data_IF_185225957376
#
_entry.id   IF_185225957376
#
_cell.length_a   1.000
_cell.length_b   1.000
_cell.length_c   1.000
_cell.angle_alpha   90.00
_cell.angle_beta   90.00
_cell.angle_gamma   90.00
#
_symmetry.space_group_name_H-M   'P 1'
#
loop_
_entity.id
_entity.type
_entity.pdbx_description
1 polymer ?
#
# COMPACT_ATOMS: atom_id res chain seq x y z
N UNK A 1 -4.92 15.04 -12.37
CA UNK A 1 -5.49 14.72 -13.80
C UNK A 1 -6.89 15.40 -13.36
N UNK A 2 -6.92 16.08 -14.74
CA UNK A 2 -8.27 17.16 -15.11
C UNK A 2 -8.99 15.68 -15.63
N UNK A 3 -10.60 15.87 -15.42
CA UNK A 3 -11.62 14.93 -15.95
C UNK A 3 -11.41 14.15 -17.21
N UNK A 4 -11.26 15.22 -18.22
CA UNK A 4 -11.06 15.21 -19.90
C UNK A 4 -9.58 14.52 -20.09
N UNK A 5 -9.07 14.27 -19.33
CA UNK A 5 -7.49 13.69 -19.99
C UNK A 5 -7.98 12.16 -19.12
N UNK A 6 -8.66 11.52 -18.17
CA UNK A 6 -8.95 10.66 -17.45
C UNK A 6 -9.82 9.65 -18.72
N UNK A 7 -10.99 10.71 -19.41
CA UNK A 7 -11.93 10.35 -20.46
C UNK A 7 -10.81 10.06 -21.90
N UNK A 8 -10.35 10.88 -21.80
CA UNK A 8 -9.23 10.69 -23.12
C UNK A 8 -8.36 9.53 -23.14
N UNK A 9 -7.87 8.83 -22.18
CA UNK A 9 -7.22 7.53 -22.12
C UNK A 9 -7.65 6.63 -21.77
N UNK A 10 -8.96 6.68 -21.24
CA UNK A 10 -9.85 5.14 -21.32
C UNK A 10 -10.46 5.31 -22.68
N UNK A 11 -10.63 6.38 -23.30
CA UNK A 11 -11.58 5.85 -25.13
C UNK A 11 -10.19 5.43 -25.58
N UNK A 12 -9.01 6.36 -25.71
CA UNK A 12 -7.96 5.56 -26.67
C UNK A 12 -7.94 4.04 -26.30
N UNK A 13 -7.93 3.76 -24.36
CA UNK A 13 -7.63 2.31 -24.93
C UNK A 13 -8.55 1.57 -25.27
N UNK A 14 -10.11 2.19 -25.88
CA UNK A 14 -10.86 1.20 -25.85
C UNK A 14 -10.68 0.92 -27.63
N UNK A 15 -10.15 1.71 -27.97
CA UNK A 15 -10.20 2.14 -29.88
C UNK A 15 -8.64 0.87 -30.07
N UNK A 16 -7.95 1.97 -29.72
CA UNK A 16 -5.98 1.87 -30.12
C UNK A 16 -5.85 0.87 -29.80
N UNK A 17 -4.47 0.00 -31.00
CA UNK A 17 -3.93 -1.11 -30.46
C UNK A 17 -2.96 -0.93 -29.01
N UNK A 18 -2.97 -1.98 -28.19
CA UNK A 18 -1.71 -1.52 -27.29
C UNK A 18 -0.73 -1.06 -27.42
N UNK A 19 0.35 -1.23 -28.57
CA UNK A 19 1.50 -0.58 -29.00
C UNK A 19 0.98 0.94 -28.85
N UNK A 20 0.32 1.45 -29.58
CA UNK A 20 0.00 2.65 -30.19
C UNK A 20 -0.65 3.36 -28.72
N UNK A 21 -1.48 2.64 -28.09
CA UNK A 21 -2.26 3.53 -26.33
C UNK A 21 -1.22 3.73 -25.67
N UNK A 22 0.00 2.86 -25.57
CA UNK A 22 1.49 3.12 -24.82
C UNK A 22 2.51 3.90 -24.71
N UNK A 23 2.68 3.84 -26.49
CA UNK A 23 3.09 5.12 -26.75
C UNK A 23 2.39 6.81 -26.41
N UNK A 24 0.82 6.79 -26.53
CA UNK A 24 0.45 8.22 -26.26
C UNK A 24 0.48 8.26 -24.89
N UNK A 25 0.25 7.38 -23.85
CA UNK A 25 0.63 7.60 -22.10
C UNK A 25 1.70 7.83 -22.09
N UNK A 26 3.12 7.38 -22.59
CA UNK A 26 4.59 7.90 -23.00
C UNK A 26 4.33 9.03 -22.86
N UNK A 27 4.24 9.59 -24.00
CA UNK A 27 4.17 10.79 -24.31
C UNK A 27 3.61 11.77 -22.98
N UNK A 28 2.34 11.42 -22.62
CA UNK A 28 1.55 12.19 -21.43
C UNK A 28 1.95 11.86 -20.04
N UNK A 29 3.07 11.22 -19.90
CA UNK A 29 3.46 10.59 -18.70
C UNK A 29 5.03 11.19 -18.68
N UNK A 30 5.66 11.62 -19.75
CA UNK A 30 6.44 12.66 -20.15
C UNK A 30 5.90 13.93 -19.31
N UNK A 31 5.40 14.46 -20.25
CA UNK A 31 4.57 16.07 -19.86
C UNK A 31 4.39 16.10 -18.63
N UNK A 32 3.67 14.92 -17.55
CA UNK A 32 3.15 14.82 -16.07
C UNK A 32 3.79 14.83 -15.19
N UNK A 33 5.27 14.25 -15.36
CA UNK A 33 6.14 14.11 -14.73
C UNK A 33 6.97 14.94 -14.60
N UNK A 34 6.78 16.40 -13.75
CA UNK A 34 7.24 17.22 -13.12
C UNK A 34 8.42 17.05 -12.53
N UNK A 35 9.61 18.14 -12.80
CA UNK A 35 11.50 17.89 -12.36
C UNK A 35 10.44 17.94 -10.62
N UNK A 36 9.55 18.00 -10.35
CA UNK A 36 9.34 17.69 -8.88
C UNK A 36 9.61 16.09 -8.10
N UNK A 37 8.59 15.78 -9.21
CA UNK A 37 8.12 14.02 -8.85
C UNK A 37 9.82 13.36 -9.34
N UNK A 38 10.73 13.69 -10.41
CA UNK A 38 12.12 13.10 -10.01
C UNK A 38 12.74 13.71 -9.32
N UNK A 39 12.54 14.93 -8.97
CA UNK A 39 13.49 15.58 -7.92
C UNK A 39 13.63 14.58 -6.27
N UNK A 40 12.31 14.45 -6.12
CA UNK A 40 12.03 13.29 -4.80
C UNK A 40 12.17 11.88 -4.84
N UNK A 41 12.12 11.59 -6.18
CA UNK A 41 12.29 9.89 -6.36
C UNK A 41 14.26 9.83 -6.18
N UNK A 42 15.02 11.07 -7.02
CA UNK A 42 15.93 11.08 -7.08
C UNK A 42 16.69 10.87 -5.66
N UNK A 43 16.31 11.51 -4.88
CA UNK A 43 16.61 12.27 -3.17
C UNK A 43 16.14 10.83 -2.10
N UNK A 44 15.20 10.22 -2.84
CA UNK A 44 14.44 9.08 -1.95
C UNK A 44 15.54 8.13 -1.95
N UNK A 45 15.69 7.69 -3.39
CA UNK A 45 17.26 6.55 -4.10
C UNK A 45 17.95 6.82 -3.31
N UNK A 46 19.03 8.02 -3.66
CA UNK A 46 20.10 8.51 -3.09
C UNK A 46 19.91 7.91 -1.56
N UNK A 47 19.20 8.32 -0.83
CA UNK A 47 18.63 7.77 1.18
C UNK A 47 18.83 6.41 0.52
N UNK A 48 18.23 5.75 -0.24
CA UNK A 48 18.36 4.15 -0.04
C UNK A 48 19.22 3.50 -0.34
N UNK A 49 20.75 4.20 -1.43
CA UNK A 49 21.68 3.51 -1.95
C UNK A 49 23.20 4.29 -0.77
N UNK A 50 22.57 5.62 -0.47
CA UNK A 50 23.77 6.40 -0.02
C UNK A 50 24.54 6.91 -0.82
N UNK A 51 26.22 7.13 -0.88
CA UNK A 51 27.00 7.15 -1.96
C UNK A 51 27.64 6.21 -2.38
N UNK A 52 26.90 4.72 -2.47
CA UNK A 52 27.33 3.60 -3.56
C UNK A 52 27.23 3.69 -5.14
N UNK A 53 26.23 4.84 -5.34
CA UNK A 53 25.89 4.76 -6.83
C UNK A 53 26.43 6.65 -7.60
N UNK A 54 27.04 6.33 -8.45
CA UNK A 54 27.61 7.59 -9.19
C UNK A 54 26.19 8.40 -9.41
N UNK A 55 25.99 9.55 -10.00
CA UNK A 55 25.06 10.39 -10.23
C UNK A 55 24.10 9.96 -11.73
N UNK A 56 25.51 9.70 -12.65
CA UNK A 56 24.93 9.10 -13.68
C UNK A 56 23.78 7.00 -13.54
N UNK A 57 24.70 6.36 -12.53
CA UNK A 57 23.54 5.48 -12.08
C UNK A 57 22.62 5.76 -11.49
N UNK A 58 22.38 6.49 -10.84
CA UNK A 58 21.48 7.13 -10.29
C UNK A 58 19.94 7.67 -10.88
N UNK A 59 20.34 8.38 -12.20
CA UNK A 59 19.78 8.76 -12.79
C UNK A 59 19.49 7.28 -13.95
N UNK A 60 20.11 6.67 -14.14
CA UNK A 60 19.68 5.40 -14.82
C UNK A 60 18.33 4.22 -14.19
N UNK A 61 18.41 4.64 -12.39
CA UNK A 61 17.25 4.02 -11.59
C UNK A 61 16.12 4.33 -11.64
N UNK A 62 16.09 6.14 -11.78
CA UNK A 62 15.26 7.03 -11.97
C UNK A 62 14.55 6.53 -13.01
N UNK A 63 15.13 6.72 -14.39
CA UNK A 63 14.72 6.74 -15.66
C UNK A 63 14.07 4.81 -16.03
N UNK A 64 14.42 4.00 -14.55
CA UNK A 64 13.97 2.69 -15.40
C UNK A 64 12.43 2.34 -14.16
N UNK A 65 13.08 2.70 -13.13
CA UNK A 65 11.55 3.45 -12.50
C UNK A 65 10.17 3.84 -12.67
N UNK A 66 10.55 5.06 -13.08
CA UNK A 66 9.51 5.88 -14.49
C UNK A 66 8.92 5.07 -15.76
N UNK A 67 9.67 4.08 -16.12
CA UNK A 67 9.54 3.80 -17.47
C UNK A 67 8.25 2.03 -16.81
N UNK A 68 8.57 1.64 -15.47
CA UNK A 68 8.15 0.34 -15.04
C UNK A 68 6.77 0.63 -14.36
N UNK A 69 6.65 1.85 -13.95
CA UNK A 69 5.33 2.64 -13.29
C UNK A 69 4.64 3.24 -14.57
N UNK A 70 4.93 3.81 -15.52
CA UNK A 70 4.62 3.74 -17.29
C UNK A 70 3.63 2.83 -17.24
N UNK A 71 4.41 1.58 -17.49
CA UNK A 71 4.30 0.47 -18.39
C UNK A 71 3.13 -0.33 -17.05
N UNK A 72 3.10 -0.40 -15.78
CA UNK A 72 2.06 -0.64 -15.26
C UNK A 72 0.82 0.34 -15.30
N UNK A 73 0.46 1.45 -15.39
CA UNK A 73 -0.38 2.22 -15.65
C UNK A 73 -1.09 2.35 -16.83
N UNK A 74 -0.24 1.42 -18.05
CA UNK A 74 -0.79 1.32 -19.14
C UNK A 74 -1.66 0.28 -19.02
N UNK A 75 -1.06 -0.90 -18.30
CA UNK A 75 -1.33 -2.09 -18.21
C UNK A 75 -2.80 -1.79 -17.15
N UNK A 76 -3.00 -1.62 -16.55
CA UNK A 76 -4.19 -1.08 -15.79
C UNK A 76 -5.61 -0.34 -16.58
N UNK A 77 -4.91 0.73 -17.24
CA UNK A 77 -5.87 1.27 -18.14
C UNK A 77 -6.68 0.71 -19.23
N UNK A 78 -5.66 -0.68 -19.94
CA UNK A 78 -5.68 -1.08 -20.61
C UNK A 78 -6.76 -2.45 -20.53
N UNK A 79 -6.48 -3.39 -19.18
CA UNK A 79 -7.49 -3.98 -18.25
C UNK A 79 -8.89 -3.49 -17.64
N UNK A 80 -8.80 -2.21 -17.45
CA UNK A 80 -10.13 -1.39 -17.10
C UNK A 80 -10.84 -0.77 -18.05
N UNK A 81 -10.22 -0.75 -19.21
CA UNK A 81 -10.89 -0.86 -20.20
C UNK A 81 -12.01 -2.07 -21.22
N UNK A 82 -10.97 -3.17 -21.01
CA UNK A 82 -11.57 -3.96 -21.07
C UNK A 82 -12.77 -5.25 -20.62
N UNK A 83 -12.67 -4.98 -19.77
CA UNK A 83 -13.41 -5.34 -18.26
C UNK A 83 -12.91 -7.23 -18.03
N UNK A 84 -11.80 -7.20 -18.67
CA UNK A 84 -11.43 -8.38 -18.46
C UNK A 84 -9.95 -8.39 -17.27
N UNK A 85 -9.79 -8.89 -16.06
CA UNK A 85 -8.46 -9.08 -15.79
C UNK A 85 -7.84 -10.42 -16.33
N UNK A 86 -6.06 -10.47 -16.52
CA UNK A 86 -5.57 -11.72 -16.83
C UNK A 86 -6.17 -12.72 -15.73
N UNK A 87 -6.39 -14.07 -16.40
CA UNK A 87 -6.32 -15.24 -15.31
C UNK A 87 -5.00 -15.58 -14.80
N UNK A 88 -5.05 -16.52 -14.27
CA UNK A 88 -3.77 -16.83 -13.18
C UNK A 88 -2.69 -17.31 -14.38
N UNK A 89 -2.55 -17.73 -15.63
CA UNK A 89 -1.53 -18.14 -16.25
C UNK A 89 -1.12 -16.83 -17.13
N UNK A 90 -1.47 -16.26 -17.46
CA UNK A 90 -1.68 -15.08 -17.93
C UNK A 90 -1.04 -13.92 -16.87
N UNK A 91 -1.01 -14.28 -15.73
CA UNK A 91 -0.68 -12.67 -14.54
C UNK A 91 0.15 -13.35 -13.70
N UNK A 92 0.42 -14.49 -13.52
CA UNK A 92 2.10 -15.23 -13.00
C UNK A 92 2.61 -15.80 -13.50
N UNK A 93 4.24 -15.24 -13.54
CA UNK A 93 5.37 -16.18 -13.25
C UNK A 93 5.41 -17.08 -12.67
N UNK A 94 5.20 -16.85 -10.96
CA UNK A 94 5.38 -17.16 -10.10
C UNK A 94 4.58 -17.38 -9.01
N UNK A 95 4.42 -18.17 -8.06
CA UNK A 95 3.66 -17.69 -6.83
C UNK A 95 4.42 -18.33 -5.81
N UNK A 96 4.52 -17.98 -4.60
CA UNK A 96 5.69 -18.43 -3.25
C UNK A 96 5.32 -18.19 -2.33
N UNK A 97 5.31 -18.98 -1.66
CA UNK A 97 4.66 -19.29 0.16
C UNK A 97 3.40 -18.89 0.28
N UNK A 98 2.51 -19.49 -0.54
CA UNK A 98 1.20 -19.50 -0.43
C UNK A 98 0.92 -20.58 0.59
N UNK A 99 1.07 -20.94 1.39
CA UNK A 99 1.12 -21.97 2.26
C UNK A 99 1.13 -20.74 3.81
N UNK A 100 1.63 -20.33 3.82
CA UNK A 100 1.96 -19.03 4.97
C UNK A 100 0.76 -18.24 5.11
N UNK A 101 0.19 -18.09 3.84
CA UNK A 101 -1.15 -17.61 4.04
C UNK A 101 -2.67 -18.39 4.17
N UNK A 102 -1.92 -19.53 3.46
CA UNK A 102 -3.18 -20.31 4.06
C UNK A 102 -3.53 -20.77 5.87
N UNK A 103 -1.93 -20.91 5.73
CA UNK A 103 -2.15 -21.14 7.58
C UNK A 103 -2.64 -19.94 8.73
N UNK A 104 -1.87 -18.91 7.72
CA UNK A 104 -2.85 -17.67 8.38
C UNK A 104 -4.49 -17.41 8.47
N UNK A 105 -4.55 -17.72 7.48
CA UNK A 105 -6.30 -17.43 6.90
C UNK A 105 -7.34 -18.41 7.64
N UNK A 106 -6.70 -19.74 7.89
CA UNK A 106 -7.36 -20.95 8.56
C UNK A 106 -7.19 -20.50 10.22
N UNK A 107 -6.77 -19.40 10.98
CA UNK A 107 -7.15 -19.10 12.13
C UNK A 107 -8.40 -18.11 12.33
N UNK A 108 -9.01 -17.90 11.80
CA UNK A 108 -9.97 -17.28 11.29
C UNK A 108 -10.18 -15.83 11.99
N UNK A 109 -8.98 -15.21 12.33
CA UNK A 109 -8.87 -13.82 12.99
C UNK A 109 -8.57 -12.51 12.24
N UNK A 110 -9.40 -12.83 10.75
CA UNK A 110 -8.38 -12.24 9.73
C UNK A 110 -7.04 -12.19 9.24
N UNK A 111 -6.94 -11.60 8.40
CA UNK A 111 -5.42 -11.61 8.13
C UNK A 111 -4.47 -10.19 8.03
N UNK A 112 -3.27 -9.59 8.81
CA UNK A 112 -3.20 -8.31 8.05
C UNK A 112 -1.98 -8.54 6.80
N UNK A 113 -2.58 -8.07 5.63
CA UNK A 113 -1.37 -8.40 4.61
C UNK A 113 -0.15 -7.28 4.35
N UNK A 114 0.64 -7.08 4.72
CA UNK A 114 1.44 -5.83 5.30
C UNK A 114 2.28 -6.11 3.69
N UNK A 115 2.74 -4.74 3.27
CA UNK A 115 3.28 -4.73 1.79
C UNK A 115 3.74 -2.83 1.80
N UNK A 116 4.38 -3.07 0.68
CA UNK A 116 5.15 -1.75 0.48
C UNK A 116 4.41 -1.07 -0.76
N UNK A 117 4.38 -0.07 -1.42
CA UNK A 117 4.20 0.52 -2.52
C UNK A 117 5.52 -0.11 -3.52
N UNK A 118 5.71 -0.91 -3.81
CA UNK A 118 6.80 -1.97 -4.49
C UNK A 118 5.80 -2.77 -5.93
N UNK A 119 6.80 -2.81 -6.82
CA UNK A 119 6.15 -3.63 -7.73
C UNK A 119 4.52 -3.41 -8.08
N UNK A 120 3.80 -4.51 -8.30
CA UNK A 120 2.27 -4.03 -8.94
C UNK A 120 1.69 -4.40 -7.40
N UNK A 121 1.59 -3.26 -6.63
CA UNK A 121 0.68 -3.53 -5.71
C UNK A 121 -0.57 -2.75 -5.77
N UNK A 122 -0.74 -2.12 -6.93
CA UNK A 122 -2.42 -1.76 -6.86
C UNK A 122 -3.13 -3.30 -7.74
N UNK A 123 -2.17 -4.15 -7.87
CA UNK A 123 -2.66 -5.42 -8.35
C UNK A 123 -2.76 -6.53 -7.01
N UNK A 124 -2.67 -6.46 -6.19
CA UNK A 124 -2.17 -7.25 -4.54
C UNK A 124 -3.47 -7.32 -4.65
N UNK A 125 -4.58 -7.27 -4.33
CA UNK A 125 -6.37 -7.96 -4.49
C UNK A 125 -6.82 -8.44 -5.28
N UNK A 126 -6.31 -8.68 -6.65
CA UNK A 126 -6.73 -9.30 -7.69
C UNK A 126 -5.45 -10.72 -7.66
N UNK A 127 -4.39 -10.47 -7.49
CA UNK A 127 -3.32 -11.48 -7.07
C UNK A 127 -3.31 -12.61 -5.94
N UNK A 128 -4.86 -12.24 -4.86
CA UNK A 128 -4.59 -12.83 -3.86
C UNK A 128 -6.17 -13.62 -4.49
N UNK A 129 -7.21 -12.95 -5.00
CA UNK A 129 -8.18 -13.29 -5.62
C UNK A 129 -7.66 -14.72 -6.80
N UNK A 130 -6.95 -14.52 -7.01
CA UNK A 130 -6.55 -15.67 -8.23
C UNK A 130 -5.81 -17.36 -7.61
N UNK A 131 -5.51 -16.53 -6.25
CA UNK A 131 -4.53 -18.24 -5.59
C UNK A 131 -5.84 -18.15 -4.58
N UNK A 132 -7.42 -17.89 -4.66
CA UNK A 132 -8.35 -18.35 -3.23
C UNK A 132 -8.90 -17.27 -2.70
N UNK A 133 -8.10 -16.77 -2.12
CA UNK A 133 -8.88 -15.24 -1.18
C UNK A 133 -9.20 -13.85 -1.69
N UNK A 134 -10.70 -14.48 -2.42
CA UNK A 134 -11.46 -13.30 -2.96
C UNK A 134 -11.98 -12.42 -1.79
N UNK A 135 -12.25 -12.83 -0.43
CA UNK A 135 -12.20 -11.52 0.70
C UNK A 135 -10.91 -10.56 1.17
N UNK A 136 -10.40 -9.77 0.70
CA UNK A 136 -9.24 -9.36 0.25
C UNK A 136 -9.96 -7.63 -0.02
N UNK A 137 -9.27 -6.78 1.30
CA UNK A 137 -9.40 -5.00 0.66
C UNK A 137 -7.88 -4.21 0.93
N UNK A 138 -7.76 -3.14 0.31
CA UNK A 138 -6.89 -2.39 1.02
C UNK A 138 -7.04 -1.21 1.43
N UNK A 139 -7.06 -0.11 2.05
CA UNK A 139 -7.10 0.82 2.96
C UNK A 139 -6.78 2.01 1.78
N UNK A 140 -7.89 3.09 1.57
CA UNK A 140 -7.71 3.89 0.39
C UNK A 140 -8.01 5.44 0.36
N UNK A 141 -7.40 6.39 0.64
CA UNK A 141 -7.85 7.54 0.20
C UNK A 141 -8.75 7.81 -0.84
N UNK A 142 -9.60 8.48 -0.56
CA UNK A 142 -10.71 9.15 -1.54
C UNK A 142 -10.17 10.41 -2.99
N UNK A 143 -10.31 10.18 -3.88
CA UNK A 143 -10.36 11.52 -4.11
C UNK A 143 -11.26 12.80 -3.28
N UNK A 144 -10.30 14.04 -3.44
CA UNK A 144 -11.16 15.30 -3.12
C UNK A 144 -12.14 15.58 -3.86
N UNK A 145 -12.27 15.26 -5.06
CA UNK A 145 -13.46 15.34 -6.28
C UNK A 145 -14.36 13.95 -6.23
N UNK A 146 -15.99 13.99 -6.05
CA UNK A 146 -16.17 13.16 -5.97
C UNK A 146 -16.72 12.11 -7.31
N UNK A 147 -16.81 13.58 -8.26
CA UNK A 147 -17.00 12.67 -9.78
C UNK A 147 -15.83 12.12 -10.19
N UNK A 148 -14.53 12.18 -9.65
CA UNK A 148 -13.12 11.64 -9.84
C UNK A 148 -13.48 10.52 -9.06
N UNK A 149 -13.81 10.34 -8.34
CA UNK A 149 -13.44 9.31 -7.13
C UNK A 149 -14.69 7.82 -7.82
N UNK A 150 -15.67 8.37 -7.98
CA UNK A 150 -16.46 7.39 -8.84
C UNK A 150 -16.39 6.88 -10.08
N UNK A 151 -15.08 7.58 -11.38
CA UNK A 151 -14.59 6.82 -11.88
C UNK A 151 -13.46 6.15 -11.39
N UNK A 152 -12.84 6.90 -10.49
CA UNK A 152 -11.34 5.81 -9.58
C UNK A 152 -12.16 4.16 -9.42
N UNK A 153 -13.62 4.55 -8.51
CA UNK A 153 -13.74 3.28 -7.84
C UNK A 153 -14.34 2.35 -9.23
N UNK A 154 -14.86 2.80 -10.52
CA UNK A 154 -15.29 2.16 -11.48
C UNK A 154 -14.16 1.66 -12.08
N UNK A 155 -12.63 2.20 -12.45
CA UNK A 155 -11.94 1.53 -12.65
C UNK A 155 -11.42 0.73 -11.32
N UNK A 156 -10.90 0.67 -10.54
CA UNK A 156 -10.55 -0.42 -9.24
C UNK A 156 -11.46 -1.27 -9.07
N UNK A 157 -12.76 -1.45 -9.55
CA UNK A 157 -13.41 -2.71 -9.54
C UNK A 157 -13.41 -3.57 -10.88
N UNK A 158 -12.69 -2.50 -11.82
CA UNK A 158 -12.72 -3.50 -12.59
C UNK A 158 -11.12 -4.16 -12.73
N UNK A 159 -10.08 -4.10 -12.20
CA UNK A 159 -8.84 -4.08 -12.00
C UNK A 159 -9.13 -4.99 -11.01
N UNK A 160 -10.05 -5.42 -9.76
CA UNK A 160 -10.63 -6.41 -8.68
C UNK A 160 -9.99 -5.87 -7.34
N UNK A 161 -9.66 -4.40 -7.62
CA UNK A 161 -9.07 -3.85 -6.64
C UNK A 161 -10.30 -3.27 -5.50
N UNK A 162 -10.49 -3.92 -4.51
CA UNK A 162 -11.22 -3.38 -3.52
C UNK A 162 -10.32 -2.46 -2.41
N UNK A 163 -11.21 -1.29 -2.12
CA UNK A 163 -10.84 -0.63 -1.35
C UNK A 163 -11.59 -0.37 -0.34
N UNK A 164 -11.34 -0.09 1.16
CA UNK A 164 -11.90 0.50 2.24
C UNK A 164 -11.75 2.21 2.21
N UNK A 165 -12.36 2.82 1.84
CA UNK A 165 -12.50 4.15 1.92
C UNK A 165 -11.86 4.89 3.34
N UNK A 166 -10.76 5.65 3.36
CA UNK A 166 -10.33 6.35 4.25
C UNK A 166 -11.24 7.61 4.95
N UNK A 167 -11.97 7.39 5.62
CA UNK A 167 -12.59 8.28 6.24
C UNK A 167 -12.40 8.77 7.69
N UNK A 168 -12.89 9.33 8.62
CA UNK A 168 -12.44 9.81 10.15
C UNK A 168 -11.81 8.94 10.67
N UNK A 169 -11.26 8.74 11.65
CA UNK A 169 -10.23 7.84 11.82
C UNK A 169 -11.15 6.58 12.75
N UNK A 170 -12.32 6.81 13.46
CA UNK A 170 -12.86 5.92 14.31
C UNK A 170 -13.98 4.95 13.35
N UNK A 171 -14.50 6.23 12.39
CA UNK A 171 -15.63 5.17 11.25
C UNK A 171 -14.42 4.13 10.39
N UNK A 172 -13.29 4.46 9.99
CA UNK A 172 -12.53 3.96 9.42
C UNK A 172 -11.93 2.19 10.12
N UNK A 173 -12.00 2.64 11.56
CA UNK A 173 -11.13 1.80 12.40
C UNK A 173 -12.78 1.12 12.92
N UNK A 174 -13.86 1.00 13.10
CA UNK A 174 -14.69 -0.03 12.74
C UNK A 174 -14.73 -0.37 11.66
N UNK A 175 -14.92 0.08 10.80
CA UNK A 175 -14.80 -0.94 9.39
C UNK A 175 -13.70 -1.64 8.62
N UNK A 176 -12.66 -1.70 9.56
CA UNK A 176 -11.39 -2.12 9.24
C UNK A 176 -11.97 -3.81 10.23
N UNK A 177 -12.11 -3.62 11.61
CA UNK A 177 -12.49 -4.12 12.41
C UNK A 177 -13.11 -5.59 12.21
N UNK A 178 -14.37 -4.92 11.70
CA UNK A 178 -15.45 -5.61 11.37
C UNK A 178 -15.24 -6.10 10.02
N UNK A 179 -13.94 -5.46 8.94
CA UNK A 179 -13.90 -6.73 8.16
C UNK A 179 -12.47 -7.98 8.68
N UNK A 180 -12.21 -7.63 9.46
CA UNK A 180 -10.99 -8.79 9.88
C UNK A 180 -11.72 -9.70 10.54
N UNK A 181 -12.97 -9.39 11.48
CA UNK A 181 -14.00 -10.39 12.16
C UNK A 181 -14.19 -10.88 11.29
N UNK A 182 -14.76 -10.49 10.07
CA UNK A 182 -14.88 -11.45 8.76
C UNK A 182 -13.98 -12.47 7.63
N UNK A 183 -12.96 -12.50 9.04
CA UNK A 183 -12.13 -13.08 8.27
C UNK A 183 -11.19 -12.39 7.04
N UNK A 184 -11.36 -11.43 6.60
CA UNK A 184 -10.70 -10.65 5.69
C UNK A 184 -9.31 -10.51 5.57
N UNK A 185 -8.56 -10.57 4.20
CA UNK A 185 -7.33 -10.01 4.16
C UNK A 185 -7.42 -8.89 3.45
N UNK A 186 -6.60 -7.98 5.21
CA UNK A 186 -6.81 -6.67 4.97
C UNK A 186 -5.31 -5.95 4.30
N UNK A 187 -5.58 -5.75 3.10
CA UNK A 187 -3.71 -5.40 2.83
C UNK A 187 -3.34 -3.80 3.20
N UNK A 188 -2.33 -3.76 3.83
CA UNK A 188 -1.66 -2.49 4.44
C UNK A 188 -0.55 -2.08 3.84
N UNK A 189 -0.28 -1.26 3.20
CA UNK A 189 0.46 -0.26 2.57
C UNK A 189 1.32 0.55 3.99
N UNK A 190 2.54 0.15 4.06
CA UNK A 190 2.70 0.82 5.77
C UNK A 190 4.67 1.63 5.39
N UNK A 191 4.88 2.09 4.05
CA UNK A 191 5.96 2.33 3.40
C UNK A 191 5.85 4.04 3.80
N UNK A 192 5.21 4.23 3.67
CA UNK A 192 4.68 5.72 3.49
C UNK A 192 4.92 6.46 4.84
N UNK A 193 5.06 7.61 5.01
CA UNK A 193 4.56 8.95 6.42
C UNK A 193 3.44 8.71 6.64
N UNK A 194 3.47 8.95 7.79
CA UNK A 194 2.13 8.65 8.36
C UNK A 194 2.06 9.31 9.87
N UNK A 195 1.55 10.70 9.83
CA UNK A 195 1.72 11.73 11.10
C UNK A 195 1.39 11.56 12.28
N UNK A 196 0.13 10.72 12.35
CA UNK A 196 0.03 9.94 13.73
C UNK A 196 0.11 8.70 13.90
N UNK A 197 1.03 8.64 13.72
CA UNK A 197 1.94 6.88 13.84
C UNK A 197 3.02 7.00 15.07
N UNK A 198 4.09 5.85 14.99
CA UNK A 198 4.81 6.22 15.84
C UNK A 198 6.15 6.25 15.42
N UNK A 199 7.52 6.37 15.90
CA UNK A 199 8.88 7.18 15.28
C UNK A 199 9.46 5.75 15.18
N UNK A 200 9.76 5.19 14.13
CA UNK A 200 10.50 4.17 13.54
C UNK A 200 11.73 4.52 12.79
N UNK A 201 12.78 3.31 12.84
CA UNK A 201 14.12 3.66 11.71
C UNK A 201 13.54 3.51 10.45
N UNK A 202 13.95 4.03 9.39
CA UNK A 202 13.70 3.71 7.96
C UNK A 202 14.53 3.93 7.09
N UNK A 203 15.31 3.05 6.68
CA UNK A 203 16.47 3.22 5.79
C UNK A 203 17.06 4.26 6.38
N UNK A 204 17.95 4.18 7.49
CA UNK A 204 19.23 4.46 8.43
C UNK A 204 18.28 6.08 8.99
N UNK A 205 17.32 6.42 8.41
CA UNK A 205 16.56 7.84 9.25
C UNK A 205 15.25 7.20 9.91
N UNK A 206 15.38 8.57 10.58
CA UNK A 206 13.39 8.46 11.81
C UNK A 206 11.96 8.47 10.84
N UNK A 207 11.54 8.31 10.75
CA UNK A 207 9.95 8.03 10.09
C UNK A 207 8.56 8.21 10.97
N UNK A 208 8.37 8.70 10.85
CA UNK A 208 6.72 8.24 11.26
C UNK A 208 5.89 7.18 10.63
N UNK A 209 5.72 6.04 11.14
CA UNK A 209 4.93 5.17 10.51
C UNK A 209 3.30 5.09 11.29
N UNK A 210 2.73 4.39 10.69
CA UNK A 210 1.32 4.23 10.93
C UNK A 210 1.34 2.54 12.00
N UNK A 211 0.88 3.13 13.24
CA UNK A 211 0.68 2.23 14.26
C UNK A 211 -0.28 0.82 13.51
N UNK A 212 -1.41 0.98 13.30
CA UNK A 212 -3.03 0.33 12.92
C UNK A 212 -1.98 -0.98 12.67
N UNK A 213 -1.49 -1.90 12.01
CA UNK A 213 -1.09 -2.99 11.72
C UNK A 213 -0.23 -4.17 13.33
N UNK A 214 0.44 -2.87 13.73
CA UNK A 214 0.48 -3.43 15.31
C UNK A 214 -1.02 -3.70 16.18
N UNK A 215 -1.06 -2.96 16.37
CA UNK A 215 -2.47 -2.39 17.18
C UNK A 215 -3.75 -3.32 17.00
N UNK A 216 -3.63 -3.78 15.46
CA UNK A 216 -4.85 -4.88 15.26
C UNK A 216 -3.79 -6.46 15.26
N UNK A 217 -3.25 -6.65 15.13
CA UNK A 217 -2.13 -7.88 15.60
C UNK A 217 -2.03 -8.37 17.07
N UNK A 218 -1.52 -7.07 18.06
CA UNK A 218 -2.12 -6.85 19.16
C UNK A 218 -3.16 -6.88 19.87
N UNK A 219 -4.13 -5.95 19.47
CA UNK A 219 -5.71 -6.32 19.78
C UNK A 219 -6.28 -7.72 19.62
N UNK A 220 -6.57 -8.15 18.75
CA UNK A 220 -7.23 -8.92 17.84
C UNK A 220 -6.80 -10.42 17.48
N UNK A 221 -5.18 -10.20 17.46
CA UNK A 221 -4.49 -11.67 17.46
C UNK A 221 -4.27 -11.84 15.31
N UNK A 222 -4.86 -11.31 14.97
CA UNK A 222 -4.48 -11.14 13.59
C UNK A 222 -3.15 -11.10 13.26
N UNK A 223 -2.85 -12.41 12.42
CA UNK A 223 -1.51 -12.19 12.06
C UNK A 223 -1.22 -11.32 10.93
N UNK A 224 0.03 -10.81 10.72
CA UNK A 224 0.75 -9.99 10.11
C UNK A 224 1.97 -10.65 8.89
N UNK A 225 1.51 -10.90 7.85
CA UNK A 225 1.34 -12.23 6.69
C UNK A 225 2.19 -10.92 5.30
N UNK A 226 3.36 -10.70 5.78
CA UNK A 226 4.37 -9.77 4.28
C UNK A 226 3.96 -10.57 2.89
N UNK A 227 3.43 -9.64 2.09
CA UNK A 227 3.14 -9.85 0.59
C UNK A 227 3.47 -8.88 -0.05
N UNK A 228 3.68 -9.35 -1.39
CA UNK A 228 4.54 -8.50 -2.47
C UNK A 228 4.46 -9.19 -3.63
N UNK A 229 3.51 -8.24 -4.63
CA UNK A 229 3.49 -8.19 -6.05
C UNK A 229 4.19 -7.93 -6.91
N UNK A 230 5.63 -8.67 -6.88
CA UNK A 230 6.62 -8.03 -7.90
C UNK A 230 6.59 -8.01 -9.32
N UNK A 231 6.91 -7.57 -10.35
CA UNK A 231 6.16 -7.38 -12.20
C UNK A 231 7.55 -8.34 -12.51
N UNK A 232 7.82 -8.72 -13.28
CA UNK A 232 8.73 -10.09 -13.90
C UNK A 232 9.19 -8.92 -15.44
N UNK A 233 10.18 -9.32 -15.84
CA UNK A 233 10.34 -8.58 -17.35
C UNK A 233 9.62 -8.75 -18.26
N UNK A 234 9.06 -10.30 -18.43
CA UNK A 234 8.23 -10.70 -19.54
C UNK A 234 6.85 -9.99 -19.32
N UNK A 235 6.37 -9.17 -17.98
CA UNK A 235 4.82 -8.47 -17.84
C UNK A 235 4.21 -8.94 -17.03
N UNK A 236 4.78 -10.45 -16.62
CA UNK A 236 3.58 -11.17 -15.53
C UNK A 236 4.46 -10.48 -14.01
N UNK A 237 3.67 -10.99 -12.92
CA UNK A 237 3.88 -11.21 -11.40
C UNK A 237 4.51 -12.02 -11.04
N UNK A 238 6.07 -11.92 -9.77
CA UNK A 238 5.83 -13.28 -9.04
C UNK A 238 5.23 -12.40 -7.53
N UNK A 239 4.49 -13.11 -7.45
CA UNK A 239 3.28 -12.84 -5.65
C UNK A 239 4.71 -14.08 -4.69
N UNK A 240 4.99 -12.80 -4.09
CA UNK A 240 5.54 -13.44 -2.68
C UNK A 240 5.56 -13.41 -1.29
N UNK A 241 4.41 -14.49 -0.90
CA UNK A 241 4.16 -14.20 0.51
C UNK A 241 4.93 -15.09 1.42
N UNK A 242 5.36 -14.35 2.49
CA UNK A 242 6.44 -14.88 3.66
C UNK A 242 5.98 -15.09 4.79
N UNK A 243 6.12 -15.87 5.69
CA UNK A 243 6.01 -16.76 6.84
C UNK A 243 5.93 -15.11 7.56
N UNK A 244 4.27 -15.33 8.46
CA UNK A 244 3.92 -14.05 9.09
C UNK A 244 4.75 -13.84 10.52
N UNK A 245 4.81 -12.31 10.64
CA UNK A 245 5.75 -11.88 11.61
C UNK A 245 5.44 -11.70 12.58
N UNK A 246 6.14 -12.63 13.69
CA UNK A 246 5.94 -13.06 15.48
C UNK A 246 6.06 -11.65 15.95
N UNK A 247 4.71 -11.66 16.64
CA UNK A 247 4.21 -10.58 17.63
C UNK A 247 4.66 -10.46 19.08
N UNK A 248 5.34 -9.89 18.92
CA UNK A 248 6.54 -9.07 20.55
C UNK A 248 5.23 -8.73 21.32
N UNK A 249 5.34 -9.43 22.87
CA UNK A 249 4.47 -8.79 23.37
C UNK A 249 4.76 -8.81 24.99
N UNK A 250 5.23 -7.44 25.57
CA UNK A 250 6.11 -7.04 26.80
C UNK A 250 4.96 -7.07 28.07
N UNK A 251 3.97 -6.91 27.91
CA UNK A 251 3.36 -5.84 28.13
C UNK A 251 3.02 -5.02 28.69
N UNK A 252 3.59 -3.91 28.17
CA UNK A 252 3.50 -2.37 27.78
C UNK A 252 3.20 -2.37 26.63
N UNK A 253 1.94 -1.93 26.38
CA UNK A 253 1.04 -1.48 24.62
C UNK A 253 2.27 -0.62 24.62
N UNK A 254 2.01 0.60 24.25
CA UNK A 254 3.52 1.68 23.91
C UNK A 254 4.38 0.71 22.97
N UNK A 255 5.09 0.39 24.12
CA UNK A 255 6.07 -0.42 23.27
C UNK A 255 6.11 -1.67 22.41
N UNK A 256 5.39 -2.60 22.72
CA UNK A 256 4.18 -3.32 21.89
C UNK A 256 4.51 -2.67 20.80
N UNK A 257 3.60 -1.60 20.76
CA UNK A 257 3.23 -0.75 18.94
C UNK A 257 4.28 -0.84 18.52
N UNK A 258 5.22 -0.32 19.49
CA UNK A 258 6.72 0.17 18.88
C UNK A 258 7.72 -0.56 18.15
N UNK A 259 7.93 -1.80 18.97
CA UNK A 259 8.58 -2.86 18.61
C UNK A 259 8.06 -3.60 16.92
N UNK A 260 6.65 -3.71 17.87
CA UNK A 260 5.90 -4.86 16.39
C UNK A 260 6.33 -3.64 15.39
N UNK A 261 6.05 -2.13 15.19
CA UNK A 261 5.78 -1.42 13.90
C UNK A 261 6.98 -1.34 13.46
N UNK A 262 8.23 -1.34 14.12
CA UNK A 262 9.74 -1.27 13.84
C UNK A 262 9.93 -2.84 12.83
N UNK A 263 9.90 -3.95 13.40
CA UNK A 263 10.06 -5.26 12.81
C UNK A 263 9.20 -5.22 11.34
N UNK A 264 7.71 -4.28 11.27
CA UNK A 264 7.16 -4.98 10.48
C UNK A 264 7.57 -3.90 9.01
N UNK A 265 8.81 -2.47 9.88
CA UNK A 265 9.03 -1.25 9.04
C UNK A 265 10.57 -2.06 8.23
N UNK A 266 11.45 -2.83 9.03
CA UNK A 266 12.80 -3.52 8.63
C UNK A 266 11.78 -5.08 7.52
N UNK A 267 10.88 -5.29 7.46
CA UNK A 267 10.57 -6.58 6.77
C UNK A 267 10.44 -5.90 5.48
N UNK A 268 9.27 -4.48 5.59
CA UNK A 268 9.34 -3.74 4.33
C UNK A 268 10.86 -2.96 3.40
N UNK A 269 11.42 -2.24 4.72
CA UNK A 269 12.84 -1.70 4.03
C UNK A 269 13.37 -3.34 3.15
N UNK A 270 14.09 -4.53 3.97
CA UNK A 270 14.28 -5.31 3.07
C UNK A 270 13.89 -5.66 1.77
N UNK A 271 12.76 -5.75 1.61
CA UNK A 271 12.01 -6.36 0.10
C UNK A 271 12.40 -5.09 -0.64
N UNK A 272 12.37 -3.82 -0.19
CA UNK A 272 12.44 -2.52 -1.04
C UNK A 272 14.03 -2.28 -1.34
N UNK A 273 15.00 -3.30 -0.17
CA UNK A 273 16.55 -3.09 -1.06
C UNK A 273 16.86 -4.05 -2.20
N UNK A 274 15.66 -5.34 -1.57
CA UNK A 274 15.81 -6.22 -2.75
C UNK A 274 15.53 -5.99 -4.26
N UNK A 275 14.43 -5.47 -4.16
CA UNK A 275 13.65 -4.84 -5.01
C UNK A 275 13.64 -3.47 -5.80
N UNK A 276 14.89 -2.55 -5.79
CA UNK A 276 14.70 -1.39 -5.40
C UNK A 276 14.41 -0.71 -6.73
N UNK A 277 14.18 -1.19 -7.81
CA UNK A 277 14.16 -0.38 -9.08
C UNK A 277 12.27 -0.54 -9.46
N UNK A 278 11.72 -1.06 -8.53
CA UNK A 278 10.18 -1.52 -7.80
C UNK A 278 9.42 -0.65 -7.16
N UNK A 279 10.72 0.09 -6.43
CA UNK A 279 10.21 0.93 -5.34
C UNK A 279 9.37 2.58 -5.78
N UNK A 280 7.78 2.47 -5.85
CA UNK A 280 7.15 3.72 -6.05
C UNK A 280 8.07 5.00 -4.67
N UNK A 281 8.87 5.51 -5.38
CA UNK A 281 9.53 6.19 -4.45
C UNK A 281 9.23 7.70 -4.45
N UNK A 282 7.87 8.04 -4.73
CA UNK A 282 7.66 9.29 -5.39
C UNK A 282 7.23 10.52 -4.14
N UNK A 283 6.79 9.96 -3.24
CA UNK A 283 6.80 10.53 -1.93
C UNK A 283 7.62 11.67 -0.96
N UNK A 284 8.04 12.77 -0.64
CA UNK A 284 8.79 13.49 0.16
C UNK A 284 8.75 12.89 1.31
N UNK A 285 9.62 11.60 1.79
CA UNK A 285 9.33 11.02 3.05
C UNK A 285 10.16 11.76 4.24
N UNK A 286 11.38 12.04 3.75
CA UNK A 286 11.92 12.78 4.48
C UNK A 286 12.53 14.38 4.31
N UNK A 287 11.85 15.06 3.77
CA UNK A 287 11.54 16.03 3.67
C UNK A 287 11.16 17.45 4.65
N UNK A 288 10.91 17.00 5.75
CA UNK A 288 10.84 17.64 7.20
C UNK A 288 12.43 17.23 7.99
N UNK A 289 12.63 18.35 8.31
CA UNK A 289 14.44 18.64 8.56
C UNK A 289 14.40 17.97 10.11
N UNK A 290 15.23 17.54 10.06
CA UNK A 290 15.05 16.82 12.17
C UNK A 290 15.40 18.18 12.47
N UNK A 291 15.62 19.69 12.43
CA UNK A 291 15.94 20.22 13.33
C UNK A 291 14.28 20.54 13.57
N UNK A 292 13.50 20.22 13.05
CA UNK A 292 11.60 20.95 13.33
C UNK A 292 11.14 19.77 14.01
N UNK A 293 11.51 18.68 14.41
CA UNK A 293 11.15 17.85 14.87
C UNK A 293 11.76 18.17 16.78
N UNK A 294 11.47 19.46 17.54
CA UNK A 294 11.71 19.90 18.54
C UNK A 294 10.84 18.71 19.75
N UNK A 295 12.00 18.32 21.30
CA UNK A 295 11.61 17.54 21.82
C UNK A 295 10.23 18.10 22.14
N UNK A 296 9.34 19.18 22.09
CA UNK A 296 8.57 19.79 22.00
C UNK A 296 7.15 19.15 21.69
N UNK A 297 8.05 18.86 20.04
CA UNK A 297 6.66 18.07 19.02
C UNK A 297 6.78 16.84 19.65
N UNK A 298 7.93 16.02 19.69
CA UNK A 298 8.01 14.81 20.52
C UNK A 298 7.07 14.50 21.87
N UNK A 299 6.96 15.60 22.74
CA UNK A 299 6.23 15.49 23.87
C UNK A 299 4.66 15.50 23.77
N UNK A 300 4.38 16.70 22.54
CA UNK A 300 2.65 17.04 22.28
C UNK A 300 2.55 15.12 21.58
N UNK A 301 3.51 14.32 20.78
CA UNK A 301 2.95 13.74 19.80
C UNK A 301 2.67 12.52 20.81
N UNK A 302 3.56 12.76 22.04
CA UNK A 302 3.27 11.23 23.40
C UNK A 302 1.73 11.49 23.82
N UNK A 303 1.61 13.02 24.63
CA UNK A 303 0.32 13.22 24.80
C UNK A 303 -0.74 13.09 24.04
N UNK A 304 -0.77 13.44 22.76
CA UNK A 304 -1.28 12.95 21.58
C UNK A 304 -1.65 11.14 21.19
N UNK A 305 -0.97 10.54 21.38
CA UNK A 305 -1.07 9.29 21.22
C UNK A 305 -1.52 8.50 22.36
N UNK A 306 -0.93 8.92 23.45
CA UNK A 306 -1.43 8.69 24.83
C UNK A 306 -3.02 9.04 25.03
N UNK A 307 -3.53 9.97 24.19
CA UNK A 307 -4.94 10.57 24.69
C UNK A 307 -5.57 9.37 23.78
N UNK A 308 -5.21 9.36 22.30
CA UNK A 308 -6.39 8.58 21.09
C UNK A 308 -5.99 7.28 21.41
N UNK A 309 -5.08 6.68 21.94
CA UNK A 309 -4.67 5.20 22.24
C UNK A 309 -6.05 4.97 23.48
N UNK A 310 -5.97 5.64 24.44
CA UNK A 310 -6.80 5.14 25.46
C UNK A 310 -8.23 5.50 24.58
N UNK A 311 -8.41 6.70 23.92
CA UNK A 311 -10.27 6.88 23.38
C UNK A 311 -10.29 5.30 22.87
N UNK A 312 -9.62 4.72 21.53
CA UNK A 312 -9.49 3.84 20.92
C UNK A 312 -9.83 2.54 22.06
N UNK A 313 -9.05 2.18 22.96
CA UNK A 313 -9.25 1.23 24.24
C UNK A 313 -10.19 1.55 24.73
N UNK A 314 -10.50 2.12 25.14
CA UNK A 314 -11.77 2.64 26.39
C UNK A 314 -12.87 2.78 25.87
N UNK A 315 -13.16 3.33 24.44
CA UNK A 315 -14.56 2.60 23.86
C UNK A 315 -14.81 1.72 23.53
N UNK A 316 -15.36 0.73 24.08
CA UNK A 316 -15.79 -0.77 23.91
C UNK A 316 -17.08 -0.62 22.66
N UNK A 317 -16.52 -1.08 21.69
CA UNK A 317 -16.93 -0.66 20.44
C UNK A 317 -18.59 -1.34 21.06
N UNK A 318 -19.75 -0.97 20.64
CA UNK A 318 -20.77 -1.50 21.20
C UNK A 318 -21.38 -2.57 20.24
N UNK A 319 -22.00 -3.30 20.60
CA UNK A 319 -22.56 -4.52 19.74
C UNK A 319 -23.54 -3.22 19.10
N UNK A 320 -23.86 -2.36 18.76
CA UNK A 320 -25.06 -1.94 17.88
C UNK A 320 -24.32 -0.94 16.60
N UNK A 321 -22.87 -0.87 17.27
CA UNK A 321 -21.77 0.17 16.06
C UNK A 321 -21.62 -1.04 15.24
N UNK A 322 -21.48 -2.30 15.07
CA UNK A 322 -21.22 -3.69 14.74
C UNK A 322 -22.14 -3.93 13.87
N UNK A 323 -23.59 -3.98 13.99
CA UNK A 323 -24.60 -3.89 13.30
C UNK A 323 -25.12 -2.81 12.11
N UNK A 324 -25.07 -1.27 12.91
CA UNK A 324 -25.54 -0.39 11.74
C UNK A 324 -24.42 -0.39 10.27
N UNK A 325 -23.28 -1.04 10.47
CA UNK A 325 -22.14 -0.85 9.05
C UNK A 325 -22.68 -1.86 8.17
N UNK A 326 -23.37 -2.43 8.22
CA UNK A 326 -23.72 -3.78 7.25
C UNK A 326 -24.29 -4.17 5.54
N UNK A 327 -24.22 -2.54 5.00
CA UNK A 327 -23.86 -2.28 3.67
C UNK A 327 -23.07 -2.37 3.37
N UNK A 328 -22.11 -2.79 2.77
CA UNK A 328 -21.34 -2.98 1.73
C UNK A 328 -21.88 -3.87 1.07
N UNK A 329 -21.94 -2.82 -0.48
CA UNK A 329 -22.83 -3.53 -1.41
C UNK A 329 -21.23 -4.34 -2.46
N UNK A 330 -21.31 -5.93 -2.40
CA UNK A 330 -20.95 -6.92 -2.71
C UNK A 330 -20.28 -6.50 -4.30
N UNK A 331 -20.67 -5.55 -4.88
CA UNK A 331 -20.09 -4.99 -6.63
C UNK A 331 -19.49 -4.05 -6.31
#
# INVERSE_FOLDING_TARGET
LGRGVINLLLFNAKILPPKVHKAIIGVFMRLLVHRKHKYVLRTNLKILYGDTLSDRELEKKVDKILRLYKDMFIDMAYYSTRKKMPDYDEFFDEVIGKEYLEEAYKQGNGVIGLTAHLGGFLTITHALSLIGFPNCATIMREADDPKIEEKFNTLRSRIGLKGIPQSEARSTGVKLIKFLKQNGILIILSDQKFDDGVKVKYMGRYKWTAKGPALFALKYGSPVVPMYNIRCENGKYKLIIKPPIEIIKTGDPEKDILINTQRFTDELESMIRKYPDQWYAFNPWWQYNEQQLTEIEAEKAKESIETKYNSIISEEISEEDLEEGLEINPF
#
